data_IF_150317060673
#
_entry.id   IF_150317060673
#
_cell.length_a   1.000
_cell.length_b   1.000
_cell.length_c   1.000
_cell.angle_alpha   90.00
_cell.angle_beta   90.00
_cell.angle_gamma   90.00
#
_symmetry.space_group_name_H-M   'P 1'
#
loop_
_entity.id
_entity.type
_entity.pdbx_description
1 polymer ?
#
# COMPACT_ATOMS: atom_id res chain seq x y z
N UNK A 1 -33.94 -7.68 3.63
CA UNK A 1 -33.98 -7.67 5.07
C UNK A 1 -32.74 -7.03 4.76
N UNK A 2 -32.51 -5.31 5.34
CA UNK A 2 -30.95 -4.72 5.23
C UNK A 2 -30.66 -5.15 6.58
N UNK A 3 -29.08 -4.88 6.94
CA UNK A 3 -28.28 -5.43 8.09
C UNK A 3 -28.85 -3.79 8.62
N UNK A 4 -29.45 -4.24 10.05
CA UNK A 4 -29.54 -2.84 10.69
C UNK A 4 -28.40 -2.85 11.74
N UNK A 5 -27.32 -3.60 11.55
CA UNK A 5 -26.46 -3.88 12.67
C UNK A 5 -25.02 -2.47 11.92
N UNK A 6 -24.38 -2.23 13.16
CA UNK A 6 -23.21 -1.68 12.67
C UNK A 6 -22.09 -2.43 11.94
N UNK A 7 -20.89 -2.05 10.87
CA UNK A 7 -20.32 -2.75 10.23
C UNK A 7 -18.98 -1.98 10.76
N UNK A 8 -18.19 -2.10 11.12
CA UNK A 8 -17.07 -2.01 11.86
C UNK A 8 -15.34 -2.59 11.11
N UNK A 9 -14.86 -2.10 10.08
CA UNK A 9 -14.22 -3.06 9.08
C UNK A 9 -12.50 -1.87 9.21
N UNK A 10 -11.57 -2.57 9.64
CA UNK A 10 -10.13 -2.60 9.62
C UNK A 10 -9.61 -3.14 8.69
N UNK A 11 -8.46 -2.09 8.10
CA UNK A 11 -7.51 -2.32 7.01
C UNK A 11 -6.13 -2.31 7.16
N UNK A 12 -4.95 -2.46 7.22
CA UNK A 12 -3.63 -2.66 7.37
C UNK A 12 -3.12 -1.22 6.57
N UNK A 13 -2.35 -0.42 6.42
CA UNK A 13 -1.45 -0.31 5.78
C UNK A 13 -0.62 -0.94 5.23
N UNK A 14 0.43 -0.29 4.10
CA UNK A 14 1.30 -1.77 3.59
C UNK A 14 2.47 -0.68 3.15
N UNK A 15 3.72 -1.45 3.24
CA UNK A 15 5.08 -1.31 2.72
C UNK A 15 5.14 -2.07 1.86
N UNK A 16 6.14 -1.38 0.83
CA UNK A 16 7.11 -2.10 -0.67
C UNK A 16 8.27 -2.82 0.08
N UNK A 17 8.57 -3.86 0.17
CA UNK A 17 9.70 -4.31 0.27
C UNK A 17 10.44 -4.16 -0.67
N UNK A 18 10.57 -5.22 -2.15
CA UNK A 18 10.80 -5.38 -3.02
C UNK A 18 10.12 -5.37 -3.97
N UNK A 19 10.62 -5.18 -5.31
CA UNK A 19 9.83 -5.07 -6.54
C UNK A 19 8.93 -3.34 -7.14
N UNK A 20 9.20 -2.48 -6.60
CA UNK A 20 9.27 -1.10 -6.96
C UNK A 20 9.24 -0.67 -8.38
N UNK A 21 8.58 -0.32 -9.04
CA UNK A 21 8.91 0.09 -10.99
C UNK A 21 8.40 -1.08 -11.40
N UNK A 22 9.28 -2.51 -11.03
CA UNK A 22 9.56 -3.83 -11.91
C UNK A 22 8.18 -4.64 -11.87
N UNK A 23 7.60 -3.77 -10.90
CA UNK A 23 6.34 -5.03 -10.81
C UNK A 23 5.05 -4.63 -11.88
N UNK A 24 5.26 -2.88 -12.11
CA UNK A 24 4.18 -2.43 -13.81
C UNK A 24 4.78 -3.65 -14.57
N UNK A 25 5.68 -3.91 -14.85
CA UNK A 25 6.16 -4.45 -16.01
C UNK A 25 6.36 -6.05 -16.21
N UNK A 26 5.59 -6.87 -14.82
CA UNK A 26 4.88 -8.17 -14.83
C UNK A 26 5.78 -8.93 -13.99
N UNK A 27 7.13 -8.31 -13.54
CA UNK A 27 7.56 -9.04 -12.19
C UNK A 27 7.41 -8.87 -11.18
N UNK A 28 8.05 -9.91 -10.50
CA UNK A 28 7.68 -10.04 -8.78
C UNK A 28 8.11 -8.78 -7.84
N UNK A 29 6.83 -8.63 -7.00
CA UNK A 29 7.01 -7.69 -5.83
C UNK A 29 6.73 -8.50 -4.40
N UNK A 30 7.46 -7.80 -3.43
CA UNK A 30 7.16 -8.08 -2.13
C UNK A 30 6.22 -6.87 -1.07
N UNK A 31 5.45 -6.93 -1.26
CA UNK A 31 4.79 -5.74 -0.04
C UNK A 31 4.60 -6.56 1.36
N UNK A 32 4.59 -5.40 2.46
CA UNK A 32 4.25 -6.33 3.92
C UNK A 32 2.81 -5.08 4.37
N UNK A 33 2.41 -5.58 5.43
CA UNK A 33 1.12 -4.89 5.93
C UNK A 33 1.40 -4.68 6.82
N UNK A 34 1.43 -3.48 7.60
CA UNK A 34 1.74 -2.63 8.72
C UNK A 34 0.55 -2.93 9.83
N UNK A 35 1.07 -2.30 11.25
CA UNK A 35 0.23 -2.56 12.17
C UNK A 35 -0.57 -1.42 12.29
N UNK A 36 -0.26 0.12 11.68
CA UNK A 36 -0.99 0.82 11.35
C UNK A 36 -2.55 0.65 10.53
N UNK A 37 -3.37 1.09 10.95
CA UNK A 37 -4.63 0.49 10.34
C UNK A 37 -5.91 2.04 9.73
N UNK A 38 -6.18 2.01 8.98
CA UNK A 38 -7.61 2.46 8.55
C UNK A 38 -8.73 1.70 9.26
N UNK A 39 -10.03 2.53 9.89
CA UNK A 39 -10.67 1.93 10.45
C UNK A 39 -11.95 2.73 9.39
N UNK A 40 -12.82 2.02 9.20
CA UNK A 40 -14.06 2.49 8.80
C UNK A 40 -15.37 1.74 9.59
N UNK A 41 -16.21 2.77 9.85
CA UNK A 41 -17.81 2.25 10.42
C UNK A 41 -18.92 2.86 9.69
N UNK A 42 -19.18 1.70 9.58
CA UNK A 42 -20.99 2.02 8.45
C UNK A 42 -21.61 1.86 9.52
N UNK A 43 -22.89 2.74 9.53
CA UNK A 43 -24.05 2.86 10.40
C UNK A 43 -25.16 3.00 9.34
N UNK A 44 -25.76 1.84 9.16
CA UNK A 44 -27.17 1.90 8.27
C UNK A 44 -28.34 3.30 8.76
N UNK A 45 -28.83 3.64 7.37
CA UNK A 45 -29.75 4.52 7.81
C UNK A 45 -31.17 4.25 6.64
N UNK A 46 -32.59 4.78 7.38
CA UNK A 46 -33.90 4.27 7.00
C UNK A 46 -33.88 5.13 5.47
N UNK A 47 -33.45 6.47 5.37
CA UNK A 47 -33.60 7.49 3.71
C UNK A 47 -32.55 6.48 3.27
N UNK A 48 -32.15 7.48 1.93
CA UNK A 48 -31.15 6.77 0.89
C UNK A 48 -29.94 8.03 1.27
N UNK A 49 -30.00 8.48 2.14
CA UNK A 49 -28.53 9.68 2.26
C UNK A 49 -27.04 9.21 2.35
N UNK A 50 -26.32 9.58 1.62
CA UNK A 50 -24.89 8.55 2.22
C UNK A 50 -24.04 9.65 2.75
N UNK A 51 -23.85 9.67 4.18
CA UNK A 51 -22.52 10.70 4.98
C UNK A 51 -21.49 9.76 4.81
N UNK A 52 -20.17 11.00 4.57
CA UNK A 52 -19.16 10.21 4.88
C UNK A 52 -18.44 11.33 5.77
N UNK A 53 -18.07 10.93 6.97
CA UNK A 53 -17.30 11.40 7.61
C UNK A 53 -15.44 11.51 7.84
N UNK A 54 -14.31 11.82 7.43
CA UNK A 54 -12.93 11.52 7.83
C UNK A 54 -12.20 12.75 7.79
N UNK A 55 -11.07 12.95 8.09
CA UNK A 55 -9.84 13.92 8.41
C UNK A 55 -9.87 14.18 7.04
N UNK A 56 -10.31 14.18 6.10
CA UNK A 56 -10.03 14.72 4.46
C UNK A 56 -11.20 15.64 4.00
N UNK A 57 -12.29 15.31 4.65
CA UNK A 57 -13.97 15.91 4.61
C UNK A 57 -14.80 15.47 5.16
N UNK A 58 -15.73 15.90 5.46
CA UNK A 58 -17.25 15.54 5.20
C UNK A 58 -18.02 15.62 4.43
N UNK A 59 -19.09 14.87 3.83
CA UNK A 59 -19.54 14.48 2.50
C UNK A 59 -21.02 14.40 2.97
N UNK A 60 -22.06 14.84 2.01
CA UNK A 60 -23.47 14.37 2.01
C UNK A 60 -24.17 14.54 1.06
N UNK A 61 -24.59 13.37 0.40
CA UNK A 61 -25.25 13.11 -1.02
C UNK A 61 -26.65 11.73 -0.36
N UNK A 62 -26.93 11.19 -1.81
CA UNK A 62 -27.63 10.45 -1.49
C UNK A 62 -27.32 9.05 -2.37
N UNK A 63 -27.86 7.92 -2.41
CA UNK A 63 -27.10 6.43 -3.05
C UNK A 63 -27.66 7.15 -4.69
N UNK A 64 -28.58 7.63 -5.04
CA UNK A 64 -29.39 8.41 -6.17
C UNK A 64 -28.58 9.48 -7.09
N UNK A 65 -27.46 10.20 -6.45
CA UNK A 65 -27.07 10.73 -7.11
C UNK A 65 -25.78 11.33 -6.25
N UNK A 66 -24.90 10.40 -6.42
CA UNK A 66 -23.63 10.75 -6.10
C UNK A 66 -22.46 11.81 -6.63
N UNK A 67 -22.04 12.82 -5.94
CA UNK A 67 -21.60 14.03 -6.12
C UNK A 67 -19.81 13.21 -6.12
N UNK A 68 -19.30 14.16 -7.27
CA UNK A 68 -17.82 14.06 -7.12
C UNK A 68 -17.25 14.84 -6.00
N UNK A 69 -16.44 14.24 -5.23
CA UNK A 69 -15.34 14.90 -4.16
C UNK A 69 -13.49 14.38 -4.51
N UNK A 70 -12.89 15.52 -5.09
CA UNK A 70 -11.56 14.42 -5.56
C UNK A 70 -10.83 14.48 -4.22
N UNK A 71 -11.29 14.86 -2.88
CA UNK A 71 -10.38 14.39 -1.59
C UNK A 71 -11.04 12.72 -1.08
N UNK A 72 -12.41 12.55 -1.61
CA UNK A 72 -12.62 11.26 -1.29
C UNK A 72 -12.96 10.08 -2.48
N UNK A 73 -12.42 10.52 -3.74
CA UNK A 73 -12.42 9.79 -4.64
C UNK A 73 -12.59 8.39 -4.45
N UNK A 74 -11.53 7.59 -3.85
CA UNK A 74 -11.24 6.15 -3.82
C UNK A 74 -12.31 5.81 -2.70
N UNK A 75 -13.32 6.26 -2.03
CA UNK A 75 -14.56 6.32 -1.50
C UNK A 75 -15.54 6.29 -1.49
N UNK A 76 -16.01 7.29 -2.66
CA UNK A 76 -16.88 7.48 -2.96
C UNK A 76 -17.09 6.23 -4.53
N UNK A 77 -15.96 6.06 -5.21
CA UNK A 77 -15.92 5.14 -6.43
C UNK A 77 -16.08 3.70 -6.06
N UNK A 78 -15.75 3.40 -4.55
CA UNK A 78 -16.01 2.26 -4.09
C UNK A 78 -17.26 2.28 -3.87
N UNK A 79 -18.28 3.41 -3.22
CA UNK A 79 -19.64 3.15 -3.05
C UNK A 79 -20.41 2.88 -4.36
N UNK A 80 -20.18 3.56 -5.43
CA UNK A 80 -20.34 3.58 -6.90
C UNK A 80 -20.60 2.20 -6.94
N UNK A 81 -19.49 1.13 -7.17
CA UNK A 81 -19.28 -0.19 -7.23
C UNK A 81 -20.65 -0.84 -6.84
N UNK A 82 -21.08 -0.70 -5.64
CA UNK A 82 -22.53 -1.50 -5.35
C UNK A 82 -23.47 -0.47 -4.87
N UNK A 83 -23.51 0.79 -4.70
CA UNK A 83 -25.06 1.44 -4.75
C UNK A 83 -26.62 1.05 -5.63
N UNK A 84 -25.96 0.74 -6.57
CA UNK A 84 -27.38 -0.17 -7.46
C UNK A 84 -27.90 -1.21 -6.64
N UNK A 85 -27.36 -2.10 -6.03
CA UNK A 85 -27.72 -2.90 -5.34
C UNK A 85 -28.40 -2.25 -4.10
N UNK A 86 -28.13 -1.02 -3.51
CA UNK A 86 -28.70 -1.01 -1.72
C UNK A 86 -29.73 -0.02 -2.16
N UNK A 87 -30.94 -0.64 -0.94
CA UNK A 87 -32.19 0.44 -0.69
C UNK A 87 -31.62 1.33 0.13
N UNK A 88 -31.23 1.32 0.96
CA UNK A 88 -30.80 2.57 2.13
C UNK A 88 -29.53 2.98 2.39
N UNK A 89 -29.33 4.13 2.34
CA UNK A 89 -28.47 5.18 2.66
C UNK A 89 -27.44 4.66 4.61
N UNK A 90 -26.18 4.81 4.31
CA UNK A 90 -25.53 4.99 5.35
C UNK A 90 -24.83 5.86 6.23
N UNK A 91 -24.12 5.98 6.65
CA UNK A 91 -22.87 6.88 7.31
C UNK A 91 -21.67 5.78 7.48
N UNK A 92 -20.78 6.73 6.59
CA UNK A 92 -19.13 6.31 6.87
C UNK A 92 -18.63 7.20 7.74
N UNK A 93 -17.87 6.50 9.00
CA UNK A 93 -16.40 7.34 9.80
C UNK A 93 -15.45 6.72 9.65
N UNK A 94 -14.58 7.42 8.96
CA UNK A 94 -13.21 6.88 8.89
C UNK A 94 -11.93 7.54 9.20
N UNK A 95 -11.51 6.62 10.02
CA UNK A 95 -10.03 6.98 11.03
C UNK A 95 -9.01 6.36 10.64
N UNK A 96 -7.56 6.89 10.30
CA UNK A 96 -6.76 6.76 10.19
C UNK A 96 -5.88 6.88 10.96
N UNK A 97 -5.43 6.00 11.20
CA UNK A 97 -3.98 5.69 12.55
C UNK A 97 -2.51 6.40 11.98
N UNK A 98 -2.50 6.90 10.66
CA UNK A 98 -1.11 7.43 10.06
C UNK A 98 -1.89 8.32 9.21
N UNK A 99 -1.01 9.22 8.59
CA UNK A 99 -1.27 10.11 7.33
C UNK A 99 -1.28 9.90 6.32
N UNK A 100 -2.21 10.11 5.50
CA UNK A 100 -2.31 10.29 3.45
C UNK A 100 -1.24 10.64 3.03
N UNK A 101 -0.06 11.51 3.60
CA UNK A 101 1.03 12.17 3.23
C UNK A 101 2.42 10.84 3.15
N UNK A 102 2.23 10.24 4.12
CA UNK A 102 3.36 9.49 4.21
C UNK A 102 3.27 7.54 3.64
N UNK A 103 4.28 7.46 2.97
CA UNK A 103 4.19 6.25 1.89
C UNK A 103 3.57 5.02 2.63
N UNK A 104 2.67 4.78 3.43
CA UNK A 104 2.02 3.27 4.24
C UNK A 104 1.03 3.26 3.40
N UNK A 105 0.69 3.49 1.97
CA UNK A 105 -0.44 2.66 1.18
C UNK A 105 -1.52 3.17 1.36
N UNK A 106 -2.05 4.67 2.13
CA UNK A 106 -3.31 5.02 2.37
C UNK A 106 -4.88 4.69 1.47
N UNK A 107 -3.84 4.58 -0.01
CA UNK A 107 -5.58 4.65 -0.54
C UNK A 107 -5.82 3.07 -1.02
N UNK A 108 -4.51 2.20 -0.62
CA UNK A 108 -4.96 0.92 -0.62
C UNK A 108 -5.86 0.21 0.16
N UNK A 109 -5.35 0.91 1.85
CA UNK A 109 -6.26 0.38 3.33
C UNK A 109 -7.19 0.84 3.20
N UNK A 110 -7.94 2.46 2.82
CA UNK A 110 -9.05 2.82 2.77
C UNK A 110 -9.95 2.21 1.48
N UNK A 111 -9.54 2.59 0.47
CA UNK A 111 -10.34 1.02 -0.45
C UNK A 111 -10.58 -0.18 -0.03
N UNK A 112 -9.80 -1.19 0.24
CA UNK A 112 -9.82 -2.21 1.08
C UNK A 112 -11.21 -1.79 1.99
N UNK A 113 -10.84 -1.33 3.13
CA UNK A 113 -11.91 -1.29 4.30
C UNK A 113 -13.31 -0.35 3.72
N UNK A 114 -13.49 0.53 2.68
CA UNK A 114 -14.47 1.04 2.47
C UNK A 114 -15.53 -0.28 1.52
N UNK A 115 -14.70 -0.93 0.43
CA UNK A 115 -15.15 -2.12 -0.27
C UNK A 115 -15.66 -3.16 0.40
N UNK A 116 -14.84 -3.64 1.73
CA UNK A 116 -15.48 -4.33 2.69
C UNK A 116 -16.81 -4.13 3.33
N UNK A 117 -16.63 -2.69 4.14
CA UNK A 117 -17.42 -2.51 4.66
C UNK A 117 -19.13 -2.22 3.72
N UNK A 118 -19.05 -1.40 2.49
CA UNK A 118 -20.20 -1.10 1.74
C UNK A 118 -20.77 -3.00 0.80
N UNK A 119 -19.70 -3.60 1.04
CA UNK A 119 -20.50 -5.20 0.52
C UNK A 119 -20.98 -5.49 1.13
N UNK A 120 -20.68 -5.79 2.87
CA UNK A 120 -20.82 -6.49 3.82
C UNK A 120 -22.00 -5.75 4.03
N UNK A 121 -22.70 -4.23 4.04
CA UNK A 121 -23.56 -3.93 3.87
C UNK A 121 -25.15 -4.21 2.58
N UNK A 122 -24.21 -4.27 1.62
CA UNK A 122 -25.31 -4.91 0.58
C UNK A 122 -25.56 -6.76 0.72
N UNK A 123 -24.85 -7.31 1.62
CA UNK A 123 -24.47 -8.54 1.92
C UNK A 123 -24.08 -9.50 1.19
N UNK A 124 -22.92 -8.95 0.59
CA UNK A 124 -21.97 -9.45 -0.73
C UNK A 124 -20.80 -10.10 0.26
N UNK A 125 -21.12 -11.40 0.03
CA UNK A 125 -19.80 -11.97 1.60
C UNK A 125 -18.70 -12.17 0.33
N UNK A 126 -17.90 -11.25 0.08
CA UNK A 126 -16.47 -11.46 -0.73
C UNK A 126 -16.04 -12.20 0.14
N UNK A 127 -14.93 -13.19 -1.11
CA UNK A 127 -14.17 -13.92 -0.63
C UNK A 127 -12.82 -13.02 -1.01
N UNK A 128 -11.17 -12.97 0.22
CA UNK A 128 -10.14 -12.25 0.02
C UNK A 128 -9.79 -11.90 -1.70
N UNK A 129 -10.19 -12.79 -2.48
CA UNK A 129 -9.51 -12.41 -3.59
C UNK A 129 -10.94 -11.47 -4.80
N UNK A 130 -12.09 -11.75 -4.06
CA UNK A 130 -12.88 -11.02 -4.87
C UNK A 130 -12.97 -9.77 -4.43
N UNK A 131 -12.11 -9.27 -2.87
CA UNK A 131 -12.17 -8.41 -2.38
C UNK A 131 -11.10 -7.29 -3.06
N UNK A 132 -9.82 -8.09 -3.26
CA UNK A 132 -8.92 -7.58 -4.10
C UNK A 132 -9.28 -7.43 -5.18
N UNK A 133 -10.24 -8.07 -6.11
CA UNK A 133 -10.32 -8.10 -7.47
C UNK A 133 -11.56 -6.30 -7.54
N UNK A 134 -12.11 -6.46 -6.92
CA UNK A 134 -13.14 -4.81 -6.62
C UNK A 134 -11.85 -4.03 -6.51
N UNK A 135 -11.56 -4.09 -5.21
CA UNK A 135 -10.81 -2.90 -4.72
C UNK A 135 -9.04 -2.37 -5.75
N UNK A 136 -8.86 -3.22 -6.56
CA UNK A 136 -8.22 -3.16 -7.72
C UNK A 136 -9.19 -2.49 -9.09
N UNK A 137 -10.52 -3.04 -9.06
CA UNK A 137 -11.13 -1.66 -10.10
C UNK A 137 -10.98 -0.55 -9.19
N UNK A 138 -11.20 -0.12 -8.17
CA UNK A 138 -11.40 0.93 -7.63
C UNK A 138 -10.03 2.06 -7.58
N UNK A 139 -9.12 1.40 -7.73
CA UNK A 139 -7.96 1.58 -7.76
C UNK A 139 -7.88 2.36 -9.26
N UNK A 140 -8.01 1.48 -10.37
CA UNK A 140 -7.89 1.65 -11.82
C UNK A 140 -8.95 2.89 -12.24
N UNK A 141 -10.40 2.92 -11.71
CA UNK A 141 -11.24 3.78 -12.03
C UNK A 141 -10.78 5.14 -11.64
N UNK A 142 -9.80 5.23 -10.20
CA UNK A 142 -9.95 6.58 -9.85
C UNK A 142 -8.61 6.90 -10.09
N UNK A 143 -7.31 6.08 -10.47
CA UNK A 143 -5.87 6.66 -10.89
C UNK A 143 -5.62 6.05 -12.32
N UNK A 144 -6.54 5.61 -12.99
CA UNK A 144 -6.41 5.06 -14.37
C UNK A 144 -4.99 3.91 -14.57
N UNK A 145 -4.02 3.51 -13.58
CA UNK A 145 -3.67 2.46 -12.89
C UNK A 145 -3.02 2.05 -11.73
N UNK A 146 -2.22 1.27 -11.53
CA UNK A 146 -1.77 0.49 -10.00
C UNK A 146 -1.25 -0.69 -10.05
N UNK A 147 -0.58 -1.14 -10.11
CA UNK A 147 -0.40 -2.59 -9.81
C UNK A 147 -1.30 -3.77 -8.89
N UNK A 148 -1.46 -3.40 -7.72
CA UNK A 148 -2.36 -3.57 -6.49
C UNK A 148 -1.60 -4.35 -5.77
N UNK A 149 -0.11 -4.21 -5.39
CA UNK A 149 0.20 -4.56 -4.60
C UNK A 149 0.13 -4.24 -3.07
N UNK A 150 -0.16 -3.00 -2.59
CA UNK A 150 -0.17 -2.46 -1.52
C UNK A 150 -2.14 -3.07 -1.28
N UNK A 151 -2.38 -3.14 -2.15
CA UNK A 151 -3.71 -3.77 -2.04
C UNK A 151 -4.31 -5.37 -1.62
N UNK A 152 -3.11 -6.12 -2.01
CA UNK A 152 -2.67 -7.55 -1.38
C UNK A 152 -2.67 -7.43 0.05
N UNK A 153 -1.28 -6.40 -0.09
CA UNK A 153 -0.73 -6.68 1.41
C UNK A 153 -2.19 -6.62 2.16
N UNK A 154 -2.98 -5.13 1.88
CA UNK A 154 -3.85 -4.53 2.89
C UNK A 154 -4.87 -5.86 3.06
N UNK A 155 -5.33 -6.47 1.92
CA UNK A 155 -6.06 -7.56 2.12
C UNK A 155 -6.05 -8.76 2.66
N UNK A 156 -4.69 -9.32 2.25
CA UNK A 156 -4.01 -10.60 2.99
C UNK A 156 -3.67 -10.68 4.21
N UNK A 157 -2.64 -9.51 4.24
CA UNK A 157 -1.71 -9.43 5.66
C UNK A 157 -0.44 -9.83 5.18
N UNK A 158 0.53 -9.62 6.44
CA UNK A 158 1.49 -10.62 6.73
C UNK A 158 2.91 -10.02 5.36
N UNK A 159 3.67 -10.50 4.92
CA UNK A 159 4.11 -10.27 3.38
C UNK A 159 3.84 -11.19 2.62
N UNK A 160 3.56 -10.53 1.51
CA UNK A 160 2.81 -11.06 0.39
C UNK A 160 4.14 -10.59 -0.53
N UNK A 161 4.25 -12.10 -1.48
CA UNK A 161 4.77 -12.19 -2.82
C UNK A 161 3.90 -11.53 -4.19
N UNK A 162 3.58 -11.09 -4.68
CA UNK A 162 3.06 -10.92 -5.91
C UNK A 162 3.57 -10.47 -7.19
N UNK A 163 2.43 -10.90 -8.29
CA UNK A 163 2.74 -10.52 -9.56
C UNK A 163 1.52 -9.82 -10.13
N UNK A 164 1.38 -8.94 -11.08
CA UNK A 164 0.43 -8.60 -12.31
C UNK A 164 -0.27 -9.21 -12.99
N UNK A 165 0.92 -10.27 -13.92
CA UNK A 165 0.49 -10.83 -14.82
C UNK A 165 1.29 -11.76 -15.20
N UNK A 166 0.99 -13.30 -14.99
CA UNK A 166 0.04 -13.72 -14.58
C UNK A 166 -0.26 -13.15 -13.10
N UNK A 167 -1.32 -12.79 -12.60
CA UNK A 167 -1.96 -12.29 -11.37
C UNK A 167 -1.48 -13.54 -10.07
N UNK A 168 0.06 -13.34 -9.23
CA UNK A 168 -0.10 -14.30 -8.50
C UNK A 168 -0.37 -13.60 -7.05
N UNK A 169 -0.67 -14.21 -6.09
CA UNK A 169 -0.50 -13.43 -4.86
C UNK A 169 -0.18 -14.43 -3.85
N UNK A 170 0.71 -14.71 -2.82
CA UNK A 170 1.56 -15.88 -2.26
C UNK A 170 1.55 -15.11 -1.08
N UNK A 171 1.31 -15.59 0.00
CA UNK A 171 1.92 -15.32 1.66
C UNK A 171 3.15 -15.59 1.61
N UNK A 172 3.95 -15.34 2.37
CA UNK A 172 5.39 -15.73 2.71
C UNK A 172 5.32 -15.45 4.73
N UNK A 173 6.40 -16.60 4.62
CA UNK A 173 6.26 -16.48 6.23
C UNK A 173 7.54 -15.98 6.61
N UNK A 174 6.84 -15.09 7.77
CA UNK A 174 8.36 -14.08 8.48
C UNK A 174 7.59 -13.20 8.83
N UNK A 175 8.52 -12.14 9.86
CA UNK A 175 7.74 -10.57 10.08
C UNK A 175 9.41 -10.61 10.26
N UNK A 176 10.08 -9.61 9.08
CA UNK A 176 11.31 -9.35 9.48
C UNK A 176 11.33 -7.95 10.63
N UNK A 177 12.01 -7.67 11.66
CA UNK A 177 12.19 -6.51 12.14
C UNK A 177 12.16 -5.31 10.96
N UNK A 178 11.33 -4.00 11.19
CA UNK A 178 11.81 -3.65 10.02
C UNK A 178 11.42 -1.88 10.69
N UNK A 179 12.37 -0.78 10.30
CA UNK A 179 12.00 0.45 10.71
C UNK A 179 11.76 1.47 9.42
N UNK A 180 11.47 2.44 9.52
CA UNK A 180 10.95 2.99 8.66
C UNK A 180 10.99 4.62 8.71
N UNK A 181 11.38 5.91 7.57
CA UNK A 181 11.84 7.19 7.80
C UNK A 181 11.14 7.61 6.62
N UNK A 182 11.05 8.78 7.01
CA UNK A 182 10.64 9.90 6.49
C UNK A 182 11.44 10.86 5.94
N UNK A 183 11.62 11.14 4.54
CA UNK A 183 12.43 12.21 3.86
C UNK A 183 11.87 13.28 4.17
N UNK A 184 10.29 14.09 4.79
CA UNK A 184 10.26 14.85 4.90
C UNK A 184 9.05 15.52 3.89
N UNK A 185 9.13 15.17 2.47
CA UNK A 185 8.50 15.29 1.59
C UNK A 185 8.04 13.73 0.04
N UNK A 186 7.20 14.10 -0.95
CA UNK A 186 6.90 13.01 -1.19
C UNK A 186 6.71 13.49 -2.97
N UNK A 187 7.16 12.90 -3.57
CA UNK A 187 6.82 13.21 -5.12
C UNK A 187 5.42 12.00 -5.46
N UNK A 188 4.81 12.53 -6.27
CA UNK A 188 3.62 11.86 -6.57
C UNK A 188 4.06 10.76 -7.50
N UNK A 189 3.57 9.36 -7.38
CA UNK A 189 4.09 8.13 -7.97
C UNK A 189 3.82 8.28 -9.12
N UNK A 190 2.46 8.87 -10.39
CA UNK A 190 2.76 9.29 -11.48
C UNK A 190 3.44 10.05 -12.22
N UNK A 191 4.01 11.00 -11.94
CA UNK A 191 5.63 12.02 -11.81
C UNK A 191 6.66 11.36 -11.72
N UNK A 192 6.88 10.67 -10.67
CA UNK A 192 7.92 9.82 -10.62
C UNK A 192 8.19 8.49 -11.67
N UNK A 193 6.96 7.72 -12.11
CA UNK A 193 6.83 6.98 -13.11
C UNK A 193 7.07 7.77 -14.06
N UNK A 194 6.32 9.00 -14.75
CA UNK A 194 6.81 10.16 -16.19
C UNK A 194 8.17 10.11 -16.17
N UNK A 195 9.05 10.51 -15.00
CA UNK A 195 10.36 10.41 -15.46
C UNK A 195 11.29 9.56 -15.73
N UNK A 196 10.82 8.39 -14.98
CA UNK A 196 11.26 6.94 -15.48
C UNK A 196 11.51 6.39 -16.96
N UNK A 197 9.75 6.67 -17.32
CA UNK A 197 9.34 6.23 -18.44
C UNK A 197 10.25 6.87 -19.67
N UNK A 198 10.51 8.45 -19.60
CA UNK A 198 11.00 9.27 -20.20
C UNK A 198 12.70 8.53 -20.34
N UNK A 199 13.07 8.11 -19.32
CA UNK A 199 14.56 7.92 -19.34
C UNK A 199 14.86 6.45 -19.81
N UNK A 200 14.00 5.52 -19.86
CA UNK A 200 13.51 4.04 -20.26
C UNK A 200 13.42 4.15 -22.16
N UNK A 201 12.35 5.28 -22.05
CA UNK A 201 12.78 5.47 -23.81
C UNK A 201 13.83 6.04 -24.70
N UNK A 202 14.86 6.32 -23.74
CA UNK A 202 16.32 6.87 -24.18
C UNK A 202 16.98 6.01 -24.65
N UNK A 203 16.79 4.66 -23.88
CA UNK A 203 17.47 4.01 -23.11
C UNK A 203 16.93 2.19 -23.26
N UNK A 204 16.31 1.82 -23.78
CA UNK A 204 15.27 0.91 -23.63
C UNK A 204 16.17 0.06 -22.86
N UNK A 205 17.33 -1.08 -23.53
CA UNK A 205 17.63 -2.00 -23.26
C UNK A 205 18.61 -2.39 -22.19
N UNK A 206 19.04 -0.74 -21.86
CA UNK A 206 19.38 -1.18 -20.28
C UNK A 206 18.52 -0.84 -19.20
N UNK A 207 17.38 0.04 -19.49
CA UNK A 207 16.39 -0.29 -18.45
C UNK A 207 15.50 -1.49 -18.12
N UNK A 208 15.42 -2.40 -19.30
CA UNK A 208 14.96 -3.73 -19.28
C UNK A 208 16.19 -4.48 -18.48
N UNK A 209 17.17 -4.38 -18.79
CA UNK A 209 18.40 -5.31 -18.03
C UNK A 209 17.97 -4.89 -16.69
N UNK A 210 18.26 -3.47 -15.86
CA UNK A 210 17.67 -3.17 -14.65
C UNK A 210 16.53 -3.78 -14.19
N UNK A 211 15.34 -3.72 -14.89
CA UNK A 211 14.20 -4.48 -14.35
C UNK A 211 14.31 -5.86 -14.10
N UNK A 212 15.16 -6.96 -15.05
CA UNK A 212 15.32 -8.24 -14.73
C UNK A 212 16.61 -8.38 -13.61
N UNK A 213 17.36 -7.22 -13.11
CA UNK A 213 18.10 -7.81 -12.47
C UNK A 213 16.90 -7.59 -11.17
N UNK A 214 16.23 -6.61 -11.10
CA UNK A 214 15.31 -5.99 -9.96
C UNK A 214 14.39 -7.43 -9.58
N UNK A 215 13.89 -7.89 -10.62
CA UNK A 215 12.52 -9.29 -11.04
C UNK A 215 13.85 -10.20 -10.31
N UNK A 216 15.21 -10.78 -10.38
CA UNK A 216 15.60 -11.70 -9.63
C UNK A 216 16.25 -11.37 -8.59
N UNK A 217 16.69 -10.34 -8.17
CA UNK A 217 16.57 -9.98 -6.31
C UNK A 217 15.51 -10.01 -5.68
N UNK A 218 14.00 -9.90 -6.28
CA UNK A 218 13.44 -9.77 -5.80
C UNK A 218 13.03 -11.67 -5.62
N UNK A 219 12.85 -12.56 -6.47
CA UNK A 219 12.87 -13.53 -6.12
C UNK A 219 13.53 -14.26 -5.04
N UNK A 220 15.32 -14.10 -5.52
CA UNK A 220 16.15 -14.06 -4.46
C UNK A 220 15.61 -13.61 -2.88
N UNK A 221 15.20 -12.48 -2.78
CA UNK A 221 14.20 -12.28 -1.79
C UNK A 221 13.03 -12.84 -0.89
N UNK A 222 12.91 -13.39 -2.02
CA UNK A 222 11.59 -13.70 -1.78
C UNK A 222 12.10 -15.36 -0.90
N UNK A 223 13.03 -16.03 -0.80
CA UNK A 223 13.74 -17.31 -0.99
C UNK A 223 14.52 -16.88 0.67
N UNK A 224 15.31 -16.13 1.09
CA UNK A 224 15.30 -15.38 2.00
C UNK A 224 14.87 -15.41 3.53
N UNK A 225 13.59 -14.35 2.66
CA UNK A 225 12.32 -14.48 3.50
C UNK A 225 11.64 -15.60 4.19
N UNK A 226 11.55 -16.55 3.31
CA UNK A 226 11.13 -18.22 3.47
C UNK A 226 11.82 -18.94 4.24
N UNK A 227 13.25 -18.75 4.34
CA UNK A 227 13.85 -19.20 5.06
C UNK A 227 14.63 -18.24 6.53
N UNK A 228 13.91 -17.23 6.68
CA UNK A 228 14.11 -16.46 7.91
C UNK A 228 15.77 -15.92 7.63
N UNK A 229 16.27 -16.04 6.75
CA UNK A 229 17.71 -15.18 6.49
C UNK A 229 17.69 -13.98 5.99
N UNK A 230 17.78 -13.10 6.99
CA UNK A 230 17.62 -11.83 7.57
C UNK A 230 19.14 -11.11 7.01
N UNK A 231 20.41 -11.72 7.02
CA UNK A 231 21.33 -11.05 7.00
C UNK A 231 21.43 -11.35 5.16
N UNK A 232 21.07 -12.29 4.07
CA UNK A 232 20.90 -12.65 2.66
C UNK A 232 19.96 -11.57 2.90
N UNK A 233 18.35 -10.92 3.17
CA UNK A 233 17.52 -10.05 2.74
C UNK A 233 18.20 -8.52 2.43
N UNK A 234 18.82 -8.68 3.91
CA UNK A 234 19.73 -6.86 4.26
C UNK A 234 20.57 -6.78 2.72
N UNK A 235 21.69 -8.20 2.60
CA UNK A 235 22.23 -7.40 1.55
C UNK A 235 21.52 -7.43 -0.18
N UNK A 236 20.26 -8.65 -0.10
CA UNK A 236 19.63 -8.21 -1.37
C UNK A 236 18.86 -6.59 -1.25
N UNK A 237 18.45 -6.09 -0.28
CA UNK A 237 17.61 -4.67 -0.01
C UNK A 237 18.41 -3.79 -0.47
N UNK A 238 19.86 -3.94 -0.28
CA UNK A 238 21.57 -3.18 -0.43
C UNK A 238 21.27 -2.85 -2.36
N UNK A 239 21.16 -4.28 -2.84
CA UNK A 239 21.65 -5.00 -4.04
C UNK A 239 20.65 -3.67 -4.71
N UNK A 240 19.16 -3.93 -4.08
CA UNK A 240 17.86 -3.67 -5.30
C UNK A 240 17.93 -1.96 -5.20
N UNK A 241 18.61 -0.85 -3.55
CA UNK A 241 19.33 0.37 -3.73
C UNK A 241 19.75 0.85 -5.09
N UNK A 242 20.63 0.21 -4.80
CA UNK A 242 21.28 0.01 -6.02
C UNK A 242 21.16 0.33 -7.81
N UNK A 243 20.27 -0.48 -7.63
CA UNK A 243 19.16 -0.41 -8.98
C UNK A 243 18.13 0.53 -9.01
N UNK A 244 17.36 0.95 -7.73
CA UNK A 244 16.74 2.00 -7.61
C UNK A 244 17.77 3.39 -8.13
N UNK A 245 18.58 3.67 -7.46
CA UNK A 245 19.82 4.32 -8.11
C UNK A 245 19.91 4.30 -9.59
N UNK A 246 19.99 3.72 -10.04
CA UNK A 246 20.61 3.77 -11.72
C UNK A 246 18.94 3.75 -12.18
N UNK A 247 17.82 3.93 -11.64
CA UNK A 247 16.68 4.08 -12.26
C UNK A 247 16.31 5.98 -11.84
N UNK A 248 17.57 5.92 -11.30
CA UNK A 248 17.18 7.61 -10.88
C UNK A 248 16.19 8.26 -10.21
N UNK A 249 15.72 7.22 -9.22
CA UNK A 249 14.33 7.60 -8.55
C UNK A 249 15.20 7.89 -6.91
N UNK A 250 16.35 8.02 -7.01
CA UNK A 250 16.94 8.30 -5.64
C UNK A 250 17.33 9.92 -5.73
N UNK A 251 17.52 10.18 -4.88
CA UNK A 251 17.76 11.91 -4.57
C UNK A 251 18.79 12.26 -2.92
N UNK A 252 19.21 12.89 -3.12
CA UNK A 252 20.16 13.44 -1.86
C UNK A 252 19.76 13.06 -0.36
N UNK A 253 18.36 13.29 0.27
CA UNK A 253 17.94 13.07 1.10
C UNK A 253 17.52 11.76 1.32
N UNK A 254 16.76 10.68 0.41
CA UNK A 254 16.66 9.24 0.16
C UNK A 254 18.44 9.04 1.02
N UNK A 255 19.39 9.82 -0.13
CA UNK A 255 20.96 8.81 0.29
C UNK A 255 21.23 9.25 1.66
N UNK A 256 20.77 10.69 2.42
CA UNK A 256 21.48 10.73 3.43
C UNK A 256 20.57 9.47 4.60
N UNK A 257 20.03 9.59 4.76
CA UNK A 257 19.22 8.74 5.69
C UNK A 257 19.87 6.97 5.52
N UNK A 258 19.72 6.94 3.85
CA UNK A 258 20.24 5.18 3.33
C UNK A 258 21.47 5.23 4.11
N UNK A 259 22.63 6.06 3.45
CA UNK A 259 23.90 5.81 4.02
C UNK A 259 24.23 6.17 5.66
N UNK A 260 23.28 7.08 6.61
CA UNK A 260 23.42 7.29 7.91
C UNK A 260 23.16 5.53 8.07
N UNK A 261 21.71 5.31 8.03
CA UNK A 261 21.08 3.81 9.10
C UNK A 261 22.74 3.02 8.45
N UNK A 262 23.10 2.40 7.28
CA UNK A 262 23.85 1.57 7.20
C UNK A 262 25.34 2.22 8.08
N UNK A 263 25.92 2.84 8.80
CA UNK A 263 26.09 3.06 10.07
C UNK A 263 26.79 1.96 11.14
N UNK A 264 25.01 1.69 11.31
CA UNK A 264 24.63 0.76 12.36
C UNK A 264 24.76 -0.32 12.02
N UNK A 265 25.16 -1.13 13.13
CA UNK A 265 26.08 -3.24 12.63
C UNK A 265 24.09 -3.57 13.38
N UNK A 266 23.55 -2.59 13.49
CA UNK A 266 21.75 -3.13 14.04
C UNK A 266 21.19 -3.25 12.93
N UNK A 267 21.56 -2.46 11.73
CA UNK A 267 20.70 -2.43 10.27
C UNK A 267 21.60 -3.08 9.36
N UNK A 268 20.72 -4.54 8.87
CA UNK A 268 20.87 -5.86 7.81
C UNK A 268 21.11 -4.75 6.47
N UNK A 269 20.32 -4.39 6.03
CA UNK A 269 19.84 -3.71 5.26
C UNK A 269 19.09 -2.19 4.94
N UNK A 270 19.44 -1.35 4.18
CA UNK A 270 18.61 -0.04 3.72
C UNK A 270 17.82 0.07 2.28
N UNK A 271 16.87 0.42 1.62
CA UNK A 271 16.32 0.87 0.73
C UNK A 271 15.51 1.79 0.35
N UNK A 272 14.95 2.63 -0.56
CA UNK A 272 14.00 3.39 -1.18
C UNK A 272 12.43 2.35 -1.10
N UNK A 273 11.69 2.52 -0.28
CA UNK A 273 9.92 2.31 0.18
C UNK A 273 9.04 3.01 -1.04
N UNK A 274 8.75 2.40 -1.85
CA UNK A 274 7.90 3.16 -2.84
C UNK A 274 8.26 3.42 -4.07
N UNK A 275 8.02 4.92 -5.05
CA UNK A 275 8.49 5.15 -5.83
C UNK A 275 9.58 5.74 -6.31
N UNK A 276 10.16 6.28 -5.03
CA UNK A 276 11.26 6.79 -4.94
C UNK A 276 11.31 8.63 -5.22
N UNK A 277 12.02 10.13 -5.32
CA UNK A 277 11.99 11.20 -5.01
C UNK A 277 11.18 11.58 -4.08
N UNK A 278 11.95 11.01 -2.88
CA UNK A 278 11.16 11.53 -1.58
C UNK A 278 10.42 10.04 -0.59
N UNK A 279 9.50 10.26 -0.21
CA UNK A 279 8.61 9.38 0.62
C UNK A 279 9.55 8.33 1.74
N UNK A 280 9.76 7.65 1.83
CA UNK A 280 9.99 6.69 2.65
C UNK A 280 11.44 5.55 2.70
N UNK A 281 12.74 5.63 3.35
CA UNK A 281 13.65 5.07 3.49
C UNK A 281 12.82 3.54 4.39
N UNK A 282 12.87 2.24 3.94
CA UNK A 282 12.72 1.13 4.58
C UNK A 282 14.16 0.77 5.16
N UNK A 283 14.75 0.18 6.46
CA UNK A 283 15.67 -0.58 6.97
C UNK A 283 15.42 -1.87 7.60
N UNK A 284 15.73 -2.88 7.45
CA UNK A 284 15.96 -4.22 7.76
C UNK A 284 16.70 -4.27 9.41
N UNK A 285 16.06 -4.16 10.41
CA UNK A 285 16.23 -3.88 11.83
C UNK A 285 15.88 -2.70 12.33
N UNK A 286 16.29 -2.29 13.47
CA UNK A 286 16.27 -1.08 14.43
C UNK A 286 17.59 -0.59 15.10
N UNK A 287 17.54 0.68 15.57
CA UNK A 287 18.99 0.76 16.22
C UNK A 287 18.55 2.10 16.74
N UNK A 288 18.07 2.07 18.43
CA UNK A 288 17.74 3.15 19.02
C UNK A 288 18.48 4.27 19.59
N UNK A 289 19.67 3.63 19.16
CA UNK A 289 20.74 4.70 19.35
C UNK A 289 21.09 5.72 18.42
N UNK A 290 20.80 5.46 17.34
CA UNK A 290 20.31 6.04 15.73
C UNK A 290 19.74 7.39 16.06
N UNK A 291 20.19 8.59 16.33
CA UNK A 291 19.80 9.65 15.92
C UNK A 291 19.78 10.12 14.32
N UNK A 292 18.73 10.50 13.86
CA UNK A 292 18.59 11.43 12.16
C UNK A 292 17.57 12.34 12.43
N UNK A 293 18.03 13.24 11.42
CA UNK A 293 17.23 14.44 11.69
C UNK A 293 15.81 14.36 10.62
N UNK A 294 15.69 13.36 10.36
CA UNK A 294 14.49 12.55 9.84
C UNK A 294 13.93 11.68 10.39
N UNK A 295 12.14 11.88 10.51
CA UNK A 295 11.06 11.23 11.05
C UNK A 295 11.20 9.99 11.22
N UNK A 296 11.48 9.36 11.98
CA UNK A 296 11.04 7.76 12.09
C UNK A 296 9.61 7.61 12.71
N UNK A 297 8.94 6.74 11.23
CA UNK A 297 7.17 6.06 11.89
C UNK A 297 7.73 4.80 12.62
N UNK A 298 7.01 4.75 13.97
CA UNK A 298 6.50 3.42 14.14
C UNK A 298 5.79 2.93 13.44
N UNK A 299 6.64 1.57 13.04
CA UNK A 299 5.77 0.14 12.30
C UNK A 299 6.35 -0.52 12.72
N UNK A 300 5.57 -2.01 12.49
CA UNK A 300 6.03 -3.15 12.79
C UNK A 300 4.62 -4.08 11.66
N UNK A 301 5.56 -4.98 11.14
CA UNK A 301 4.96 -6.15 9.92
C UNK A 301 3.90 -6.65 10.68
N UNK A 302 2.44 -6.50 10.32
CA UNK A 302 1.58 -6.94 10.63
C UNK A 302 0.70 -8.44 9.97
N UNK A 303 1.16 -9.53 10.71
CA UNK A 303 0.00 -10.59 10.36
C UNK A 303 -1.27 -10.79 9.83
N UNK A 304 -1.91 -9.68 10.19
CA UNK A 304 -3.15 -9.44 9.81
C UNK A 304 -3.46 -8.72 8.79
N UNK A 305 -4.70 -8.88 7.75
CA UNK A 305 -5.21 -8.45 6.84
C UNK A 305 -6.50 -7.35 7.40
N UNK A 306 -7.41 -7.27 5.88
CA UNK A 306 -8.61 -6.49 6.52
C UNK A 306 -9.66 -7.56 7.73
N UNK A 307 -10.09 -6.98 7.98
CA UNK A 307 -10.84 -7.69 9.33
C UNK A 307 -12.34 -6.80 9.41
N UNK A 308 -13.02 -7.40 9.40
CA UNK A 308 -14.66 -6.86 9.52
C UNK A 308 -15.25 -7.46 10.39
N UNK A 309 -16.33 -6.57 11.42
CA UNK A 309 -17.26 -7.32 12.76
C UNK A 309 -18.43 -6.64 12.20
N UNK A 310 -19.10 -7.41 13.06
CA UNK A 310 -20.64 -6.74 12.56
C UNK A 310 -21.72 -7.00 13.94
N UNK A 311 -22.06 -5.86 14.54
CA UNK A 311 -22.48 -5.45 16.15
C UNK A 311 -23.75 -6.01 15.66
#
# INVERSE_FOLDING_TARGET
>A
MHATSVIKVTAPGSIMLMGEHAVLFGHRAIACAVDKRIQVTLTPRSDRAVLVRSSLADYCSTLDALEADSRLSFVLFAIEQVAEGLLCGFELDIHSEFSHTVGLGSSAAVTTAVVKAVSEYGQENLTKRQLFDRALAVVHGVQGRGSGTDLAASVYGGLIGYTVEPRHISALNGLPPISLFYSGYKTKTPDVLAIVAQKTEALPELYNAIYQLMNETTIKAEDAIQKQNWEELGLLMDMYQGLMDALGVNDLALSDIIYSLRKSEAILGTKISGSGLGDCVIALGSDDALTLPYEMIPVAVSGVGVECYVD
#
